data_IF_804660755865
#
_entry.id   IF_804660755865
#
_cell.length_a   1.000
_cell.length_b   1.000
_cell.length_c   1.000
_cell.angle_alpha   90.00
_cell.angle_beta   90.00
_cell.angle_gamma   90.00
#
_symmetry.space_group_name_H-M   'P 1'
#
loop_
_entity.id
_entity.type
_entity.pdbx_description
1 polymer ?
#
# COMPACT_ATOMS: atom_id res chain seq x y z
N UNK A 1 -36.54 -60.57 15.77
CA UNK A 1 -35.55 -60.23 14.53
C UNK A 1 -35.91 -59.44 13.85
N UNK A 2 -35.69 -58.25 13.52
CA UNK A 2 -36.39 -57.33 12.90
C UNK A 2 -36.29 -57.53 11.27
N UNK A 3 -36.92 -56.99 10.32
CA UNK A 3 -36.37 -57.18 8.76
C UNK A 3 -35.76 -55.67 8.57
N UNK A 4 -34.31 -56.22 7.78
CA UNK A 4 -33.92 -55.02 7.23
C UNK A 4 -34.94 -53.86 6.84
N UNK A 5 -35.20 -52.85 7.24
CA UNK A 5 -35.67 -51.52 6.67
C UNK A 5 -35.34 -50.87 4.98
N UNK A 6 -36.34 -51.21 4.89
CA UNK A 6 -36.53 -50.25 3.00
C UNK A 6 -36.35 -48.39 3.18
N UNK A 7 -35.64 -47.80 3.47
CA UNK A 7 -35.36 -46.57 3.72
C UNK A 7 -34.19 -45.90 3.37
N UNK A 8 -33.28 -45.97 2.57
CA UNK A 8 -32.19 -45.59 1.57
C UNK A 8 -31.79 -44.96 0.13
N UNK A 9 -33.16 -44.88 -0.59
CA UNK A 9 -32.83 -44.74 -1.60
C UNK A 9 -33.46 -42.58 -1.68
N UNK A 10 -32.29 -42.21 -1.94
CA UNK A 10 -32.43 -40.35 -1.78
C UNK A 10 -32.94 -40.38 -2.81
N UNK A 11 -34.35 -39.80 -3.28
CA UNK A 11 -34.76 -39.35 -4.52
C UNK A 11 -33.84 -38.34 -5.45
N UNK A 12 -33.36 -39.29 -6.53
CA UNK A 12 -32.51 -38.56 -7.37
C UNK A 12 -33.43 -37.69 -8.34
N UNK A 13 -33.46 -36.47 -8.15
CA UNK A 13 -34.33 -35.58 -8.36
C UNK A 13 -33.85 -35.71 -9.86
N UNK A 14 -35.61 -35.33 -10.67
CA UNK A 14 -35.27 -36.01 -12.15
C UNK A 14 -34.01 -34.95 -13.14
N UNK A 15 -33.71 -34.05 -12.49
CA UNK A 15 -32.49 -33.21 -12.88
C UNK A 15 -31.36 -34.02 -13.01
N UNK A 16 -30.75 -34.62 -11.79
CA UNK A 16 -29.44 -35.39 -11.13
C UNK A 16 -29.46 -36.96 -12.23
N UNK A 17 -30.84 -37.30 -12.34
CA UNK A 17 -30.74 -38.69 -12.89
C UNK A 17 -30.41 -38.53 -14.32
N UNK A 18 -31.40 -37.28 -14.68
CA UNK A 18 -30.50 -36.80 -16.00
C UNK A 18 -29.48 -36.71 -16.16
N UNK A 19 -28.75 -35.46 -15.24
CA UNK A 19 -26.95 -35.29 -15.59
C UNK A 19 -26.43 -36.67 -15.37
N UNK A 20 -26.46 -37.57 -14.54
CA UNK A 20 -25.83 -38.26 -14.39
C UNK A 20 -26.13 -39.73 -15.93
N UNK A 21 -27.40 -40.16 -16.30
CA UNK A 21 -27.34 -40.19 -17.88
C UNK A 21 -26.55 -39.83 -18.83
N UNK A 22 -26.27 -38.45 -18.55
CA UNK A 22 -25.83 -37.76 -19.96
C UNK A 22 -23.88 -38.33 -19.66
N UNK A 23 -24.06 -37.68 -18.56
CA UNK A 23 -22.40 -38.33 -18.08
C UNK A 23 -21.58 -39.45 -18.30
N UNK A 24 -22.86 -40.77 -18.12
CA UNK A 24 -22.58 -41.61 -18.39
C UNK A 24 -22.39 -42.16 -19.97
N UNK A 25 -22.91 -41.50 -20.75
CA UNK A 25 -22.89 -41.86 -22.71
C UNK A 25 -22.04 -40.80 -22.61
N UNK A 26 -20.89 -39.50 -22.22
CA UNK A 26 -20.19 -39.23 -22.62
C UNK A 26 -18.92 -39.93 -22.12
N UNK A 27 -19.01 -41.11 -21.11
CA UNK A 27 -17.75 -41.94 -20.36
C UNK A 27 -17.80 -42.70 -21.92
N UNK A 28 -19.05 -43.09 -21.85
CA UNK A 28 -19.12 -44.57 -23.15
C UNK A 28 -18.44 -44.11 -24.01
N UNK A 29 -18.82 -42.73 -24.81
CA UNK A 29 -17.99 -42.61 -25.94
C UNK A 29 -16.52 -42.02 -26.08
N UNK A 30 -16.11 -42.06 -24.98
CA UNK A 30 -14.52 -41.63 -24.39
C UNK A 30 -14.07 -42.85 -24.39
N UNK A 31 -14.45 -43.84 -23.88
CA UNK A 31 -14.27 -45.33 -23.86
C UNK A 31 -13.86 -46.11 -25.00
N UNK A 32 -14.91 -45.88 -25.68
CA UNK A 32 -14.97 -46.70 -27.26
C UNK A 32 -13.79 -45.87 -28.02
N UNK A 33 -13.71 -44.25 -28.08
CA UNK A 33 -12.75 -43.36 -28.77
C UNK A 33 -11.14 -44.39 -28.26
N UNK A 34 -11.16 -44.01 -27.44
CA UNK A 34 -9.65 -44.24 -26.65
C UNK A 34 -9.44 -46.12 -26.79
N UNK A 35 -10.24 -46.87 -26.64
CA UNK A 35 -9.96 -47.80 -27.28
C UNK A 35 -9.71 -48.34 -28.63
N UNK A 36 -10.26 -46.98 -29.53
CA UNK A 36 -9.82 -46.99 -31.11
C UNK A 36 -8.68 -46.40 -30.91
N UNK A 37 -7.97 -45.51 -30.10
CA UNK A 37 -7.14 -44.66 -30.33
C UNK A 37 -5.47 -45.58 -29.56
N UNK A 38 -5.76 -46.39 -29.22
CA UNK A 38 -4.55 -47.49 -28.26
C UNK A 38 -4.70 -48.69 -29.10
N UNK A 39 -5.32 -49.05 -29.68
CA UNK A 39 -5.68 -50.60 -29.75
C UNK A 39 -4.03 -50.89 -31.03
N UNK A 40 -3.46 -52.05 -30.73
CA UNK A 40 -3.94 -52.71 -29.78
C UNK A 40 -3.54 -53.21 -28.09
N UNK A 41 -3.24 -52.26 -27.76
CA UNK A 41 -2.52 -52.16 -26.38
C UNK A 41 -3.90 -51.39 -25.45
N UNK A 42 -4.20 -52.15 -24.21
CA UNK A 42 -4.92 -51.29 -23.34
C UNK A 42 -5.09 -50.07 -23.13
N UNK A 43 -5.68 -49.11 -22.88
CA UNK A 43 -5.90 -47.86 -22.25
C UNK A 43 -5.08 -47.78 -20.88
N UNK A 44 -4.27 -46.72 -21.39
CA UNK A 44 -3.81 -46.67 -19.53
C UNK A 44 -4.49 -46.13 -17.96
N UNK A 45 -4.55 -47.07 -17.37
CA UNK A 45 -5.32 -46.34 -16.68
C UNK A 45 -5.46 -44.71 -15.76
N UNK A 46 -5.94 -43.89 -15.48
CA UNK A 46 -6.91 -42.36 -15.40
C UNK A 46 -7.34 -42.32 -14.80
N UNK A 47 -7.74 -41.06 -13.99
CA UNK A 47 -8.44 -40.53 -13.21
C UNK A 47 -9.92 -40.54 -13.58
N UNK A 48 -10.86 -40.79 -13.20
CA UNK A 48 -12.26 -40.44 -13.29
C UNK A 48 -12.76 -39.44 -12.61
N UNK A 49 -12.47 -38.26 -13.53
CA UNK A 49 -13.28 -36.75 -12.63
C UNK A 49 -13.84 -36.12 -14.18
N UNK A 50 -15.37 -35.10 -13.19
CA UNK A 50 -15.49 -34.36 -14.87
C UNK A 50 -14.61 -33.54 -15.31
N UNK A 51 -13.54 -33.19 -14.74
CA UNK A 51 -12.40 -31.81 -15.53
C UNK A 51 -11.69 -32.96 -16.79
N UNK A 52 -11.61 -34.22 -16.64
CA UNK A 52 -10.84 -35.15 -17.11
C UNK A 52 -11.79 -35.48 -18.26
N UNK A 53 -13.11 -36.17 -17.76
CA UNK A 53 -14.30 -36.13 -18.93
C UNK A 53 -14.92 -35.21 -19.76
N UNK A 54 -14.13 -33.49 -19.44
CA UNK A 54 -14.29 -32.25 -20.12
C UNK A 54 -13.31 -32.20 -21.17
N UNK A 55 -12.07 -32.54 -20.75
CA UNK A 55 -11.10 -32.97 -21.36
C UNK A 55 -10.73 -33.72 -22.40
N UNK A 56 -10.96 -34.65 -21.96
CA UNK A 56 -10.98 -35.86 -22.96
C UNK A 56 -12.37 -35.66 -23.96
N UNK A 57 -13.52 -35.10 -23.61
CA UNK A 57 -14.47 -34.98 -24.71
C UNK A 57 -13.74 -33.39 -25.62
N UNK A 58 -13.15 -32.45 -25.37
CA UNK A 58 -12.42 -31.67 -25.77
C UNK A 58 -11.57 -32.29 -27.22
N UNK A 59 -10.89 -33.07 -26.47
CA UNK A 59 -9.76 -33.79 -27.17
C UNK A 59 -9.96 -34.62 -28.30
N UNK A 60 -11.25 -35.85 -28.26
CA UNK A 60 -11.14 -36.52 -29.07
C UNK A 60 -12.16 -35.70 -30.22
N UNK A 61 -13.02 -34.09 -29.98
CA UNK A 61 -13.43 -33.48 -30.70
C UNK A 61 -12.30 -32.30 -31.42
N UNK A 62 -11.65 -32.48 -30.91
CA UNK A 62 -10.34 -31.88 -31.42
C UNK A 62 -9.47 -32.61 -32.62
N UNK A 63 -9.13 -34.08 -32.31
CA UNK A 63 -8.92 -34.92 -32.96
C UNK A 63 -9.80 -35.52 -33.87
N UNK A 64 -11.16 -35.50 -33.75
CA UNK A 64 -12.14 -35.90 -34.99
C UNK A 64 -11.96 -34.72 -35.89
N UNK A 65 -12.24 -33.56 -35.61
CA UNK A 65 -11.23 -32.43 -36.31
C UNK A 65 -10.47 -32.11 -37.30
N UNK A 66 -9.51 -32.34 -36.68
CA UNK A 66 -7.91 -32.93 -37.64
C UNK A 66 -7.74 -33.89 -38.26
N UNK A 67 -8.61 -35.02 -37.83
CA UNK A 67 -8.97 -36.31 -39.08
C UNK A 67 -9.39 -36.11 -40.26
N UNK A 68 -11.12 -35.33 -39.97
CA UNK A 68 -11.27 -34.91 -40.92
C UNK A 68 -10.60 -34.13 -41.99
N UNK A 69 -9.96 -32.41 -41.35
CA UNK A 69 -9.29 -32.04 -42.12
C UNK A 69 -7.90 -32.47 -43.28
N UNK A 70 -7.64 -33.92 -42.70
CA UNK A 70 -6.34 -34.26 -43.17
C UNK A 70 -6.96 -35.21 -44.22
N UNK A 71 -8.46 -36.16 -44.09
CA UNK A 71 -8.83 -36.38 -45.17
C UNK A 71 -9.10 -35.69 -46.25
N UNK A 72 -9.89 -34.14 -45.55
CA UNK A 72 -10.14 -33.46 -47.07
C UNK A 72 -8.80 -32.73 -47.36
N UNK A 73 -8.11 -32.58 -46.89
CA UNK A 73 -6.72 -32.00 -47.60
C UNK A 73 -6.10 -33.56 -48.78
N UNK A 74 -6.30 -34.67 -48.01
CA UNK A 74 -5.62 -35.95 -48.86
C UNK A 74 -6.68 -36.02 -49.83
N UNK A 75 -8.00 -35.53 -50.22
CA UNK A 75 -8.94 -35.77 -51.06
C UNK A 75 -8.91 -34.42 -52.26
N UNK A 76 -8.46 -33.40 -51.47
CA UNK A 76 -8.11 -32.41 -52.34
C UNK A 76 -6.83 -32.58 -52.79
N UNK A 77 -6.00 -32.57 -52.41
CA UNK A 77 -4.55 -33.41 -53.19
C UNK A 77 -4.52 -34.55 -54.31
N UNK A 78 -5.18 -35.81 -54.20
CA UNK A 78 -5.71 -36.31 -55.01
C UNK A 78 -6.11 -35.76 -56.37
N UNK A 79 -7.50 -35.12 -56.42
CA UNK A 79 -8.14 -34.45 -57.01
C UNK A 79 -7.24 -33.55 -57.76
N UNK A 80 -6.20 -32.89 -57.56
CA UNK A 80 -5.79 -32.07 -57.42
C UNK A 80 -4.34 -32.46 -58.34
N UNK A 81 -4.01 -33.74 -58.09
CA UNK A 81 -2.91 -35.01 -59.03
C UNK A 81 -3.46 -35.26 -60.42
N UNK A 82 -5.28 -35.67 -60.12
CA UNK A 82 -5.63 -36.14 -61.12
C UNK A 82 -6.47 -34.97 -62.34
N UNK A 83 -6.58 -33.87 -61.90
CA UNK A 83 -6.19 -32.60 -62.18
C UNK A 83 -5.26 -32.15 -63.32
N UNK A 84 -4.15 -32.41 -63.12
CA UNK A 84 -2.77 -32.37 -63.49
C UNK A 84 -2.64 -33.31 -64.60
N UNK A 85 -2.64 -34.27 -64.17
CA UNK A 85 -2.63 -35.65 -64.99
C UNK A 85 -3.51 -36.10 -66.61
N UNK A 86 -4.95 -35.64 -66.11
CA UNK A 86 -5.79 -35.07 -67.17
C UNK A 86 -5.32 -33.71 -68.41
N UNK A 87 -4.69 -32.84 -67.38
CA UNK A 87 -4.36 -31.42 -68.28
C UNK A 87 -3.31 -32.45 -69.49
N UNK A 88 -1.91 -33.33 -68.62
CA UNK A 88 -0.49 -33.47 -69.00
C UNK A 88 -0.72 -34.71 -70.19
N UNK A 89 -2.07 -34.80 -70.40
CA UNK A 89 -2.53 -36.17 -71.68
C UNK A 89 -3.37 -35.12 -72.59
N UNK A 90 -3.85 -34.24 -72.02
CA UNK A 90 -5.10 -33.52 -73.17
C UNK A 90 -3.65 -32.69 -73.80
N UNK A 91 -2.57 -31.95 -73.43
CA UNK A 91 -1.85 -31.27 -74.22
C UNK A 91 -1.36 -31.92 -75.88
N UNK A 92 -1.40 -30.96 -76.73
CA UNK A 92 -1.06 -31.94 -78.26
C UNK A 92 0.17 -32.43 -78.15
N UNK A 93 0.35 -33.38 -78.98
CA UNK A 93 1.96 -34.32 -79.37
C UNK A 93 2.53 -33.58 -79.64
N UNK A 94 2.07 -32.21 -80.96
CA UNK A 94 3.41 -31.72 -81.13
C UNK A 94 4.31 -30.79 -80.71
N UNK A 95 3.58 -30.36 -79.40
CA UNK A 95 4.24 -29.30 -77.70
C UNK A 95 4.86 -30.72 -77.35
N UNK A 96 4.96 -31.36 -77.09
CA UNK A 96 6.33 -32.44 -76.52
C UNK A 96 7.12 -33.42 -77.60
N UNK A 97 6.70 -32.84 -78.69
CA UNK A 97 7.72 -33.43 -79.69
C UNK A 97 8.80 -31.82 -79.84
N UNK A 98 8.05 -30.76 -79.49
CA UNK A 98 9.16 -29.84 -79.39
C UNK A 98 9.88 -29.75 -78.07
N UNK A 99 9.14 -29.96 -77.17
CA UNK A 99 9.85 -29.88 -75.71
C UNK A 99 11.23 -31.09 -75.94
N UNK A 100 10.59 -32.60 -76.56
CA UNK A 100 11.80 -33.33 -76.69
C UNK A 100 13.08 -32.81 -77.48
N UNK A 101 12.64 -32.36 -78.85
CA UNK A 101 13.48 -31.45 -79.76
C UNK A 101 15.04 -30.36 -78.65
N UNK A 102 13.59 -29.79 -77.85
CA UNK A 102 14.99 -28.72 -77.22
C UNK A 102 15.58 -29.62 -76.28
N UNK A 103 15.26 -30.26 -75.55
CA UNK A 103 15.76 -31.47 -74.73
C UNK A 103 16.90 -31.89 -75.32
N UNK A 104 16.71 -32.67 -76.61
CA UNK A 104 18.07 -33.31 -77.66
C UNK A 104 19.08 -32.01 -77.87
N UNK A 105 18.83 -30.95 -77.99
CA UNK A 105 19.58 -29.49 -78.06
C UNK A 105 20.66 -29.44 -76.74
N UNK A 106 19.90 -29.28 -75.69
CA UNK A 106 20.32 -29.07 -74.64
C UNK A 106 21.84 -29.68 -74.42
N UNK A 107 23.08 -28.83 -74.04
CA UNK A 107 24.13 -29.58 -73.61
C UNK A 107 23.88 -29.93 -72.19
N UNK A 108 25.37 -30.82 -71.65
CA UNK A 108 25.30 -31.12 -70.13
C UNK A 108 24.91 -29.81 -69.19
N UNK A 109 25.34 -28.56 -69.17
CA UNK A 109 25.23 -28.04 -68.31
C UNK A 109 23.55 -26.92 -68.23
N UNK A 110 23.07 -26.70 -69.69
CA UNK A 110 21.79 -26.61 -69.51
C UNK A 110 20.89 -27.49 -68.85
N UNK A 111 21.05 -29.07 -68.94
CA UNK A 111 20.41 -29.85 -68.59
C UNK A 111 20.60 -30.04 -66.95
N UNK A 112 21.58 -30.14 -66.33
CA UNK A 112 22.26 -29.98 -64.80
C UNK A 112 21.11 -28.56 -64.29
N UNK A 113 21.38 -27.73 -65.05
CA UNK A 113 20.67 -25.92 -64.64
C UNK A 113 19.24 -26.16 -64.59
N UNK A 114 18.31 -26.91 -65.43
CA UNK A 114 17.05 -26.93 -65.45
C UNK A 114 16.27 -27.73 -64.26
N UNK A 115 17.24 -28.99 -63.76
CA UNK A 115 16.69 -29.88 -63.20
C UNK A 115 17.20 -29.37 -61.49
N UNK A 116 17.90 -28.52 -61.58
CA UNK A 116 18.64 -27.62 -60.29
C UNK A 116 17.40 -26.37 -59.85
N UNK A 117 16.79 -26.18 -61.45
CA UNK A 117 15.73 -25.54 -60.91
C UNK A 117 14.50 -26.53 -61.26
N UNK A 118 13.86 -26.95 -61.62
CA UNK A 118 13.03 -28.19 -60.95
C UNK A 118 13.05 -28.36 -59.77
N UNK A 119 14.55 -29.32 -59.16
CA UNK A 119 14.12 -29.44 -57.35
C UNK A 119 14.27 -27.90 -56.65
N UNK A 120 14.46 -26.92 -57.31
CA UNK A 120 14.48 -25.67 -56.22
C UNK A 120 13.07 -25.22 -56.45
N UNK A 121 12.53 -24.87 -57.10
CA UNK A 121 10.94 -24.85 -57.75
C UNK A 121 9.93 -25.91 -56.84
N UNK A 122 10.71 -27.13 -55.85
CA UNK A 122 9.81 -28.16 -55.71
C UNK A 122 10.05 -28.53 -54.32
N UNK A 123 11.90 -27.84 -54.34
CA UNK A 123 11.99 -27.31 -52.47
C UNK A 123 10.96 -26.41 -52.11
N UNK A 124 10.68 -25.28 -52.97
CA UNK A 124 10.48 -24.37 -52.43
C UNK A 124 8.45 -24.04 -52.35
N UNK A 125 8.47 -25.35 -53.06
CA UNK A 125 7.00 -25.45 -53.28
C UNK A 125 6.46 -24.25 -54.13
N UNK A 126 6.56 -23.75 -55.05
CA UNK A 126 6.42 -23.15 -56.22
C UNK A 126 5.81 -23.41 -57.25
N UNK A 127 4.62 -23.00 -57.83
CA UNK A 127 4.10 -23.57 -59.32
C UNK A 127 4.79 -23.11 -60.39
N UNK A 128 6.13 -22.24 -60.54
CA UNK A 128 7.24 -22.14 -61.58
C UNK A 128 7.60 -21.50 -61.33
N UNK A 129 9.13 -21.28 -62.31
CA UNK A 129 10.00 -20.55 -61.82
C UNK A 129 10.24 -19.07 -61.89
N UNK A 130 9.25 -18.60 -62.42
CA UNK A 130 8.88 -17.42 -62.24
C UNK A 130 8.61 -16.78 -60.43
N UNK A 131 8.12 -17.49 -60.03
CA UNK A 131 7.65 -17.56 -58.29
C UNK A 131 8.98 -17.70 -57.97
N UNK A 132 10.17 -18.62 -58.17
CA UNK A 132 11.39 -18.60 -57.12
C UNK A 132 11.92 -17.25 -56.41
N UNK A 133 11.63 -16.43 -57.27
CA UNK A 133 12.74 -15.13 -56.50
C UNK A 133 11.66 -14.84 -55.40
N UNK A 134 11.03 -14.50 -55.57
CA UNK A 134 10.13 -14.16 -54.44
C UNK A 134 9.71 -14.83 -53.41
N UNK A 135 9.79 -16.38 -53.33
CA UNK A 135 9.55 -17.58 -52.72
C UNK A 135 10.82 -17.36 -51.87
N UNK A 136 12.38 -16.54 -52.21
CA UNK A 136 13.36 -17.10 -51.66
C UNK A 136 13.56 -15.55 -50.90
N UNK A 137 13.03 -14.65 -51.22
CA UNK A 137 12.76 -13.14 -50.66
C UNK A 137 12.41 -13.26 -49.55
N UNK A 138 10.64 -14.12 -49.54
CA UNK A 138 9.85 -14.35 -48.54
C UNK A 138 10.60 -15.34 -47.19
N UNK A 139 11.38 -16.65 -47.77
CA UNK A 139 12.12 -17.10 -46.86
C UNK A 139 13.28 -16.33 -46.08
N UNK A 140 13.92 -15.65 -46.91
CA UNK A 140 14.62 -14.82 -46.18
C UNK A 140 14.58 -13.62 -45.22
N UNK A 141 13.46 -13.20 -45.86
CA UNK A 141 12.88 -11.75 -44.56
C UNK A 141 12.32 -12.81 -43.23
N UNK A 142 12.04 -14.08 -43.70
CA UNK A 142 11.45 -14.89 -42.03
C UNK A 142 12.60 -15.22 -41.53
N UNK A 143 13.66 -15.67 -42.13
CA UNK A 143 14.90 -15.91 -41.54
C UNK A 143 15.24 -14.57 -40.89
N UNK A 144 15.64 -13.61 -41.52
CA UNK A 144 16.20 -12.59 -40.69
C UNK A 144 14.77 -12.16 -39.44
N UNK A 145 13.70 -12.24 -39.54
CA UNK A 145 12.48 -11.54 -38.79
C UNK A 145 12.92 -12.74 -37.26
N UNK A 146 12.83 -14.62 -37.88
CA UNK A 146 13.03 -15.12 -36.60
C UNK A 146 14.83 -15.15 -36.13
N UNK A 147 15.40 -14.65 -36.72
CA UNK A 147 17.00 -14.24 -36.04
C UNK A 147 16.76 -13.00 -35.28
N UNK A 148 16.01 -12.30 -35.31
CA UNK A 148 15.68 -11.37 -34.79
C UNK A 148 15.13 -11.28 -33.35
N UNK A 149 14.08 -11.96 -33.39
CA UNK A 149 13.23 -12.44 -32.36
C UNK A 149 14.09 -13.51 -31.65
N UNK A 150 15.23 -14.22 -31.78
CA UNK A 150 15.80 -15.21 -31.41
C UNK A 150 16.67 -13.65 -30.22
N UNK A 151 17.14 -12.84 -30.92
CA UNK A 151 18.49 -12.17 -30.51
C UNK A 151 17.66 -11.38 -29.20
N UNK A 152 16.50 -11.08 -29.84
CA UNK A 152 15.39 -10.11 -28.73
C UNK A 152 15.02 -10.52 -27.45
N UNK A 153 15.00 -12.12 -27.63
CA UNK A 153 14.59 -13.45 -26.23
C UNK A 153 16.32 -13.34 -25.54
N UNK A 154 16.93 -13.49 -26.28
CA UNK A 154 18.29 -13.86 -25.89
C UNK A 154 18.76 -12.69 -24.84
N UNK A 155 18.39 -10.69 -25.49
CA UNK A 155 18.62 -10.00 -24.80
C UNK A 155 18.13 -9.84 -23.47
N UNK A 156 16.55 -10.06 -23.56
CA UNK A 156 15.53 -9.84 -22.48
C UNK A 156 15.95 -11.25 -21.65
N UNK A 157 16.29 -12.12 -21.76
CA UNK A 157 17.01 -13.78 -20.94
C UNK A 157 18.26 -12.72 -20.19
N UNK A 158 19.68 -12.27 -20.74
CA UNK A 158 20.30 -12.08 -19.77
C UNK A 158 19.82 -10.86 -18.91
N UNK A 159 19.29 -9.87 -19.54
CA UNK A 159 18.58 -9.20 -18.77
C UNK A 159 17.99 -9.74 -17.02
N UNK A 160 16.86 -10.47 -17.52
CA UNK A 160 16.29 -11.04 -16.58
C UNK A 160 17.18 -12.31 -15.67
N UNK A 161 18.34 -12.45 -15.81
CA UNK A 161 19.82 -13.03 -15.46
C UNK A 161 19.92 -11.96 -14.40
N UNK A 162 20.61 -11.14 -14.88
CA UNK A 162 21.18 -9.58 -14.06
C UNK A 162 20.19 -9.43 -13.35
N UNK A 163 18.68 -8.91 -13.29
CA UNK A 163 18.18 -8.74 -12.43
C UNK A 163 17.71 -9.86 -11.33
N UNK A 164 17.65 -10.99 -11.71
CA UNK A 164 17.77 -11.87 -10.94
C UNK A 164 18.78 -12.45 -9.56
N UNK A 165 20.36 -12.01 -10.19
CA UNK A 165 21.25 -11.70 -9.56
C UNK A 165 21.56 -10.57 -8.85
N UNK A 166 20.63 -9.65 -8.94
CA UNK A 166 20.59 -8.83 -8.29
C UNK A 166 19.54 -8.62 -7.03
N UNK A 167 18.68 -9.04 -7.34
CA UNK A 167 17.93 -9.73 -6.15
C UNK A 167 18.31 -10.60 -5.14
N UNK A 168 18.65 -11.32 -5.92
CA UNK A 168 19.42 -12.54 -4.79
C UNK A 168 20.81 -11.58 -3.92
N UNK A 169 21.57 -10.88 -4.20
CA UNK A 169 22.43 -10.41 -3.28
C UNK A 169 21.56 -8.92 -2.72
N UNK A 170 20.80 -8.22 -3.50
CA UNK A 170 19.81 -7.82 -2.23
C UNK A 170 19.34 -8.43 -0.82
N UNK A 171 18.82 -9.72 -1.41
CA UNK A 171 18.06 -10.46 -0.41
C UNK A 171 19.05 -11.08 0.45
N UNK A 172 20.49 -11.42 -0.32
CA UNK A 172 21.37 -11.79 0.71
C UNK A 172 21.95 -10.89 1.89
N UNK A 173 21.67 -9.43 1.09
CA UNK A 173 22.15 -8.53 2.29
C UNK A 173 21.01 -8.14 3.24
N UNK A 174 20.09 -8.60 2.93
CA UNK A 174 18.76 -8.35 3.77
C UNK A 174 19.30 -9.33 5.00
N UNK A 175 19.22 -9.98 4.27
CA UNK A 175 19.68 -11.88 5.39
C UNK A 175 20.71 -11.77 6.23
N UNK A 176 22.19 -11.37 6.03
CA UNK A 176 23.23 -11.55 6.62
C UNK A 176 23.72 -10.18 7.07
N UNK A 177 22.92 -8.61 6.79
CA UNK A 177 23.91 -7.91 7.33
C UNK A 177 22.26 -7.57 8.99
N UNK A 178 23.10 -7.52 10.02
CA UNK A 178 23.10 -7.09 11.25
C UNK A 178 22.14 -5.91 11.53
N UNK A 179 22.07 -5.22 10.70
CA UNK A 179 21.13 -4.07 11.00
C UNK A 179 19.99 -4.18 10.68
N UNK A 180 19.19 -5.37 9.40
CA UNK A 180 18.48 -5.67 9.36
C UNK A 180 17.33 -6.76 10.04
N UNK A 181 18.35 -7.45 10.76
CA UNK A 181 17.95 -8.59 12.15
C UNK A 181 17.06 -7.83 13.09
N UNK A 182 15.75 -7.85 13.26
CA UNK A 182 14.72 -7.72 14.19
C UNK A 182 15.45 -8.48 15.30
N UNK A 183 16.05 -6.83 16.51
CA UNK A 183 16.54 -7.19 17.96
C UNK A 183 15.38 -7.86 18.68
N UNK A 184 15.73 -8.78 19.20
CA UNK A 184 14.88 -10.28 19.57
C UNK A 184 14.56 -9.35 21.11
N UNK A 185 14.62 -8.12 21.35
CA UNK A 185 14.24 -7.66 22.37
C UNK A 185 13.33 -6.14 22.04
N UNK A 186 13.13 -6.11 21.20
CA UNK A 186 12.40 -4.72 20.58
C UNK A 186 10.32 -5.08 21.29
N UNK A 187 10.21 -6.78 21.56
CA UNK A 187 9.06 -6.38 22.02
C UNK A 187 8.96 -6.09 23.71
N UNK A 188 9.80 -6.70 24.32
CA UNK A 188 10.19 -6.52 25.51
C UNK A 188 10.68 -4.79 25.53
N UNK A 189 11.53 -4.07 25.04
CA UNK A 189 11.79 -2.96 25.22
C UNK A 189 9.78 -2.05 24.79
N UNK A 190 9.57 -2.22 23.89
CA UNK A 190 7.90 -1.90 23.61
C UNK A 190 6.98 -2.05 24.94
N UNK A 191 7.44 -2.93 25.80
CA UNK A 191 6.65 -3.31 26.95
C UNK A 191 7.07 -2.56 28.01
N UNK A 192 8.63 -2.30 27.91
CA UNK A 192 8.72 -1.34 29.13
C UNK A 192 8.39 0.06 28.80
N UNK A 193 8.95 0.47 27.54
CA UNK A 193 8.66 2.01 26.93
C UNK A 193 6.77 2.38 27.26
N UNK A 194 6.05 1.06 26.76
CA UNK A 194 4.39 1.37 27.23
C UNK A 194 4.36 1.43 28.76
N UNK A 195 4.92 0.70 29.58
CA UNK A 195 4.67 1.02 30.71
C UNK A 195 5.39 2.26 31.48
N UNK A 196 6.34 2.27 31.33
CA UNK A 196 7.15 3.66 31.35
C UNK A 196 6.14 5.18 31.21
N UNK A 197 5.66 5.19 29.94
CA UNK A 197 4.96 5.84 29.33
C UNK A 197 3.55 5.99 29.97
N UNK A 198 2.95 5.03 30.65
CA UNK A 198 2.00 5.13 31.47
C UNK A 198 1.68 5.40 32.60
N UNK A 199 2.77 5.14 33.37
CA UNK A 199 3.49 5.63 35.06
C UNK A 199 3.65 7.35 34.65
N UNK A 200 4.83 7.48 33.51
CA UNK A 200 4.53 9.37 33.57
C UNK A 200 3.20 9.70 33.32
N UNK A 201 2.39 9.05 32.55
CA UNK A 201 0.94 10.17 32.01
C UNK A 201 0.90 10.44 33.74
N UNK A 202 0.92 9.36 34.51
CA UNK A 202 -0.09 8.81 35.87
C UNK A 202 0.15 10.12 36.74
N UNK A 203 1.57 10.61 36.81
CA UNK A 203 2.56 11.58 37.54
C UNK A 203 2.18 12.73 36.79
N UNK A 204 2.31 13.18 35.52
CA UNK A 204 2.15 14.07 34.97
C UNK A 204 0.81 14.51 35.06
N UNK A 205 0.01 13.76 35.10
CA UNK A 205 -1.72 13.98 35.72
C UNK A 205 -1.85 14.59 37.07
N UNK A 206 -0.56 14.18 38.17
CA UNK A 206 -1.17 14.10 39.47
C UNK A 206 -0.38 15.45 39.31
N UNK A 207 0.56 15.52 39.24
CA UNK A 207 1.13 17.05 39.30
C UNK A 207 0.58 17.97 38.53
N UNK A 208 -0.25 18.06 37.19
CA UNK A 208 -0.98 18.81 36.83
C UNK A 208 -2.40 19.36 37.73
N UNK A 209 -2.93 17.91 38.41
CA UNK A 209 -4.15 17.93 39.59
C UNK A 209 -3.24 18.93 40.50
N UNK A 210 -1.85 18.54 41.52
CA UNK A 210 -1.78 19.12 42.34
C UNK A 210 -1.15 20.60 41.73
N UNK A 211 -0.79 21.19 40.72
CA UNK A 211 -0.60 22.24 40.22
C UNK A 211 -1.80 23.26 40.39
N UNK A 212 -2.62 22.71 39.67
CA UNK A 212 -4.44 23.34 39.87
C UNK A 212 -4.65 23.16 41.37
N UNK A 213 -4.33 22.39 41.90
CA UNK A 213 -4.92 22.48 43.35
C UNK A 213 -4.25 23.84 44.23
N UNK A 214 -2.85 23.64 43.75
CA UNK A 214 -1.78 24.84 44.29
C UNK A 214 -2.53 26.16 43.68
N UNK A 215 -2.50 26.27 42.47
CA UNK A 215 -2.96 28.03 42.11
C UNK A 215 -4.68 27.88 42.95
N UNK A 216 -5.24 27.11 42.71
CA UNK A 216 -6.83 27.63 43.40
C UNK A 216 -6.45 27.80 45.20
N UNK A 217 -5.51 27.23 45.89
CA UNK A 217 -5.47 27.47 46.89
C UNK A 217 -4.51 28.90 47.41
N UNK A 218 -3.49 29.42 45.88
CA UNK A 218 -3.18 30.79 46.30
C UNK A 218 -3.72 31.62 46.03
N UNK A 219 -4.71 31.27 44.42
CA UNK A 219 -6.09 32.62 44.33
C UNK A 219 -7.25 32.65 45.55
N UNK A 220 -6.81 31.23 46.56
CA UNK A 220 -7.74 31.78 47.84
C UNK A 220 -7.43 31.70 48.95
N UNK A 221 -6.45 32.01 49.24
CA UNK A 221 -5.65 32.54 50.29
C UNK A 221 -4.85 33.46 50.60
N UNK A 222 -6.31 34.39 50.70
CA UNK A 222 -6.09 35.76 51.36
C UNK A 222 -5.78 36.61 50.46
N UNK A 223 -5.25 38.32 50.76
CA UNK A 223 -4.71 39.05 50.25
C UNK A 223 -3.46 39.34 49.76
N UNK A 224 -3.04 39.36 48.86
CA UNK A 224 -1.80 39.46 48.57
C UNK A 224 -0.95 40.54 49.06
N UNK A 225 0.29 40.05 49.13
CA UNK A 225 1.28 40.90 50.41
C UNK A 225 1.30 42.12 49.75
N UNK A 226 1.28 42.29 48.24
CA UNK A 226 1.24 43.83 47.90
C UNK A 226 -0.14 44.34 48.56
N UNK A 227 -1.22 43.77 48.72
CA UNK A 227 -2.84 44.41 49.43
C UNK A 227 -2.45 44.63 50.40
N UNK A 228 -1.46 43.72 51.71
CA UNK A 228 -1.60 43.41 53.13
C UNK A 228 -0.93 45.13 53.07
N UNK A 229 0.03 45.42 52.51
CA UNK A 229 0.99 46.23 52.52
C UNK A 229 0.25 47.60 52.20
N UNK A 230 -0.47 47.61 51.34
CA UNK A 230 -1.34 48.91 51.05
C UNK A 230 -2.40 49.10 52.25
N UNK A 231 -2.90 47.77 52.68
CA UNK A 231 -4.20 48.18 53.75
C UNK A 231 -2.78 48.57 55.12
N UNK A 232 -1.75 48.23 55.42
CA UNK A 232 -1.13 48.40 56.74
C UNK A 232 -1.09 49.93 56.70
N UNK A 233 -0.15 50.45 55.23
CA UNK A 233 -0.25 52.02 55.21
C UNK A 233 -1.49 52.63 54.85
N UNK A 234 -2.53 51.93 54.59
CA UNK A 234 -3.86 52.59 54.90
C UNK A 234 -4.21 52.82 56.93
N UNK A 235 -3.86 51.94 57.13
CA UNK A 235 -3.85 51.58 58.74
C UNK A 235 -3.06 52.60 59.13
N UNK A 236 -1.74 52.82 59.10
CA UNK A 236 -0.89 54.19 59.44
C UNK A 236 -0.95 55.35 59.34
N UNK A 237 -1.24 55.80 57.87
CA UNK A 237 -2.45 57.29 57.82
C UNK A 237 -3.52 57.08 58.79
N UNK A 238 -4.43 56.01 58.92
CA UNK A 238 -5.50 55.91 59.94
C UNK A 238 -5.17 56.67 60.86
N UNK A 239 -4.17 55.97 61.48
CA UNK A 239 -3.68 56.18 63.10
C UNK A 239 -2.82 57.55 63.35
N UNK A 240 -1.91 58.20 62.34
CA UNK A 240 -2.02 59.50 62.09
C UNK A 240 -2.87 60.83 61.93
N UNK A 241 -3.97 60.48 61.01
CA UNK A 241 -5.30 61.01 61.71
C UNK A 241 -6.23 61.26 62.88
N UNK A 242 -5.89 59.81 63.69
CA UNK A 242 -6.55 59.70 64.61
C UNK A 242 -5.77 60.35 65.70
N UNK A 243 -4.65 60.23 65.56
CA UNK A 243 -3.26 60.90 66.73
C UNK A 243 -3.28 62.03 66.67
N UNK A 244 -3.83 63.21 65.32
CA UNK A 244 -4.01 64.51 65.11
C UNK A 244 -5.29 64.89 65.25
N UNK A 245 -6.22 63.86 65.25
CA UNK A 245 -7.64 64.81 65.60
C UNK A 245 -8.03 64.66 67.32
N UNK A 246 -7.20 63.24 67.99
CA UNK A 246 -7.06 63.78 69.72
C UNK A 246 -6.15 64.88 69.86
N UNK A 247 -5.07 65.07 69.40
CA UNK A 247 -4.43 66.02 69.76
C UNK A 247 -5.20 67.64 70.08
N UNK A 248 -5.84 67.37 68.75
CA UNK A 248 -6.89 68.95 68.24
C UNK A 248 -7.74 68.52 69.75
N UNK A 249 -8.73 67.49 69.50
CA UNK A 249 -9.47 67.38 71.21
C UNK A 249 -9.20 67.51 72.44
N UNK A 250 -7.73 67.21 72.71
CA UNK A 250 -7.14 67.65 74.00
C UNK A 250 -7.00 68.90 74.26
N UNK A 251 -6.16 69.76 73.10
CA UNK A 251 -6.53 71.29 72.88
C UNK A 251 -7.74 71.84 73.41
N UNK A 252 -8.53 71.44 72.67
CA UNK A 252 -10.19 71.79 73.74
C UNK A 252 -10.59 70.78 74.77
N UNK A 253 -9.93 70.15 75.14
CA UNK A 253 -11.04 69.45 76.20
C UNK A 253 -10.83 70.24 77.62
N UNK A 254 -10.16 71.27 77.63
CA UNK A 254 -9.76 71.94 79.28
C UNK A 254 -10.48 73.30 78.78
N UNK A 255 -10.98 73.80 77.76
CA UNK A 255 -11.81 75.09 77.06
C UNK A 255 -14.07 74.95 77.71
N UNK A 256 -14.05 75.62 78.53
CA UNK A 256 -15.71 75.45 78.60
C UNK A 256 -16.11 75.57 76.93
N UNK A 257 -17.25 75.18 77.20
CA UNK A 257 -18.15 74.83 75.71
C UNK A 257 -18.66 76.14 75.18
N UNK A 258 -18.47 77.30 76.24
CA UNK A 258 -19.24 78.80 75.57
C UNK A 258 -18.25 79.30 75.16
N UNK A 259 -18.26 80.63 74.33
CA UNK A 259 -16.92 81.45 74.09
C UNK A 259 -16.62 82.83 74.29
N UNK A 260 -17.48 83.07 75.76
CA UNK A 260 -17.10 83.97 76.18
C UNK A 260 -16.49 83.41 77.68
N UNK A 261 -16.66 82.46 78.27
CA UNK A 261 -16.31 81.90 78.83
C UNK A 261 -14.47 81.46 78.83
N UNK A 262 -14.26 80.49 77.32
CA UNK A 262 -13.19 80.51 76.99
C UNK A 262 -11.95 81.45 77.20
N UNK A 263 -12.79 82.82 76.88
CA UNK A 263 -11.93 83.97 76.46
C UNK A 263 -11.89 84.13 78.29
N UNK A 264 -12.63 83.90 78.76
CA UNK A 264 -11.87 84.45 80.59
C UNK A 264 -11.14 83.41 80.81
N UNK A 265 -11.22 82.55 80.97
CA UNK A 265 -9.80 80.94 81.01
C UNK A 265 -8.42 81.63 80.64
N UNK A 266 -8.84 81.96 78.99
CA UNK A 266 -7.48 81.96 78.40
C UNK A 266 -7.03 83.65 79.20
N UNK A 267 -7.54 84.53 79.64
CA UNK A 267 -7.12 85.66 79.78
C UNK A 267 -6.66 85.48 81.67
N UNK A 268 -6.99 84.62 81.84
CA UNK A 268 -6.83 84.30 83.67
C UNK A 268 -5.18 83.22 83.27
N UNK A 269 -5.48 82.48 82.67
CA UNK A 269 -4.13 81.67 82.23
C UNK A 269 -2.79 82.45 81.81
N UNK A 270 -3.40 83.59 80.38
CA UNK A 270 -2.34 84.20 80.58
C UNK A 270 -1.60 85.80 81.48
N UNK A 271 -2.53 85.84 82.17
CA UNK A 271 -2.40 86.40 84.15
C UNK A 271 -1.22 85.90 84.57
N UNK A 272 -1.73 84.02 84.84
CA UNK A 272 -0.81 83.51 85.53
C UNK A 272 0.32 83.20 84.83
N UNK A 273 0.77 82.93 83.57
CA UNK A 273 1.69 82.73 82.74
C UNK A 273 2.35 84.38 82.80
N UNK A 274 1.82 85.43 83.19
CA UNK A 274 2.87 86.65 82.58
C UNK A 274 3.56 87.08 84.72
N UNK A 275 2.65 86.37 85.46
CA UNK A 275 2.83 86.19 86.70
C UNK A 275 4.24 85.16 87.05
N UNK A 276 4.04 83.90 86.36
CA UNK A 276 5.00 83.19 86.12
C UNK A 276 6.54 83.84 85.50
N UNK A 277 6.23 84.56 84.75
CA UNK A 277 7.14 84.72 83.75
C UNK A 277 7.88 86.58 84.62
N UNK A 278 7.32 86.96 85.21
CA UNK A 278 7.81 87.82 86.47
C UNK A 278 8.02 87.28 87.25
N UNK A 279 7.93 85.78 88.24
CA UNK A 279 8.61 85.18 89.22
C UNK A 279 10.18 84.64 88.71
N UNK A 280 9.76 84.45 87.57
CA UNK A 280 10.97 84.08 86.86
C UNK A 280 12.07 85.08 86.06
N UNK A 281 11.50 86.15 85.92
CA UNK A 281 12.48 87.36 85.89
C UNK A 281 13.21 87.96 86.86
N UNK A 282 12.12 88.03 88.02
CA UNK A 282 12.71 88.43 89.47
C UNK A 282 13.91 87.07 89.83
N UNK A 283 13.18 85.82 89.82
CA UNK A 283 14.76 84.91 90.44
C UNK A 283 15.62 84.95 89.81
N UNK A 284 15.68 85.05 87.73
CA UNK A 284 16.66 86.11 87.64
C UNK A 284 17.47 86.94 87.99
N UNK A 285 17.01 88.50 87.86
CA UNK A 285 17.37 89.50 88.66
C UNK A 285 18.17 88.90 89.85
N UNK A 286 17.65 88.94 90.80
CA UNK A 286 18.57 87.85 92.31
C UNK A 286 19.29 87.14 92.19
N UNK A 287 19.66 86.43 90.27
CA UNK A 287 20.93 85.86 90.05
C UNK A 287 22.03 86.43 89.36
N UNK A 288 21.47 88.00 88.89
CA UNK A 288 22.42 88.73 88.54
C UNK A 288 23.01 89.90 89.31
N UNK A 289 22.35 90.19 90.96
CA UNK A 289 23.20 90.92 91.47
C UNK A 289 23.90 90.43 92.61
N UNK A 290 24.14 89.04 92.86
CA UNK A 290 24.86 88.50 94.05
C UNK A 290 26.22 87.79 93.08
#
# INVERSE_FOLDING_TARGET
>A
MDPPSPLDSPLISPSKARQAAIQAKDWAYINSWLARQYAPNPVPPFERNEDTLKTLLALAAANDTADEEAALFHRAREEALQGLKAREKAEPPQKKEILDEIEDYLDEKGAKSLDDLAETTVALGTLGAEDVPHAIIELTTEEFDAAEQVRRVEDLQNYLEKELDSLRRQLEELKTNEAYETPPDILAQTAEWNRGTKILGTKAGEYQSRIASLERTVNARGPTIQQLMEEEQCVLRLKETVSTLEGRLKAFHYLPPDVDGAKLEYKRLERELNQLIRRRDRMFEGLVEG
#
